data_IF_621325801440
#
_entry.id   IF_621325801440
#
_cell.length_a   1.000
_cell.length_b   1.000
_cell.length_c   1.000
_cell.angle_alpha   90.00
_cell.angle_beta   90.00
_cell.angle_gamma   90.00
#
_symmetry.space_group_name_H-M   'P 1'
#
loop_
_entity.id
_entity.type
_entity.pdbx_description
1 polymer ?
#
# COMPACT_ATOMS: atom_id res chain seq x y z
N UNK A 1 41.89 -25.94 4.42
CA UNK A 1 40.55 -25.28 4.30
C UNK A 1 40.54 -24.42 4.58
N UNK A 2 40.45 -23.18 3.92
CA UNK A 2 39.84 -21.98 4.62
C UNK A 2 38.67 -21.80 5.01
N UNK A 3 37.69 -21.72 5.99
CA UNK A 3 36.68 -21.13 6.40
C UNK A 3 35.90 -19.72 5.71
N UNK A 4 35.14 -20.14 4.66
CA UNK A 4 34.63 -18.96 4.50
C UNK A 4 34.01 -18.50 5.43
N UNK A 5 34.04 -17.30 6.30
CA UNK A 5 33.09 -16.95 7.26
C UNK A 5 31.77 -16.21 6.59
N UNK A 6 30.62 -16.79 6.67
CA UNK A 6 29.27 -16.37 5.81
C UNK A 6 29.22 -15.00 6.48
N UNK A 7 29.54 -13.37 6.04
CA UNK A 7 29.41 -12.34 6.57
C UNK A 7 28.30 -12.17 6.19
N UNK A 8 27.01 -12.39 7.09
CA UNK A 8 25.93 -12.12 7.01
C UNK A 8 25.95 -10.38 7.10
N UNK A 9 25.22 -9.59 6.03
CA UNK A 9 24.92 -8.15 5.89
C UNK A 9 24.01 -8.19 6.80
N UNK A 10 24.59 -6.92 7.12
CA UNK A 10 23.40 -6.09 8.06
C UNK A 10 22.52 -5.22 6.74
N UNK A 11 21.40 -4.98 7.03
CA UNK A 11 20.29 -4.18 5.99
C UNK A 11 19.72 -3.45 6.45
N UNK A 12 19.89 -1.46 6.57
CA UNK A 12 18.95 -0.44 6.86
C UNK A 12 18.02 -0.35 5.75
N UNK A 13 16.35 -0.38 5.63
CA UNK A 13 15.31 -0.04 5.00
C UNK A 13 14.90 1.18 5.12
N UNK A 14 14.78 2.27 4.36
CA UNK A 14 14.38 3.53 4.41
C UNK A 14 13.11 3.98 3.62
N UNK A 15 11.96 3.73 5.02
CA UNK A 15 10.35 3.67 4.31
C UNK A 15 9.89 2.40 5.09
N UNK A 16 8.84 3.03 5.51
CA UNK A 16 8.54 1.13 6.76
C UNK A 16 6.87 1.09 5.55
N UNK A 17 6.65 1.82 4.42
CA UNK A 17 5.36 1.59 3.29
C UNK A 17 5.07 0.18 3.15
N UNK A 18 4.39 -0.05 1.87
CA UNK A 18 4.42 -1.33 1.66
C UNK A 18 5.67 -2.24 1.13
N UNK A 19 6.42 -1.10 -0.11
CA UNK A 19 7.76 -1.46 -0.59
C UNK A 19 8.48 -1.97 0.26
N UNK A 20 8.61 -0.99 1.37
CA UNK A 20 9.70 -1.19 2.30
C UNK A 20 9.51 -2.44 3.13
N UNK A 21 8.03 -2.86 3.54
CA UNK A 21 7.69 -3.69 4.07
C UNK A 21 8.12 -5.19 3.16
N UNK A 22 7.64 -4.95 2.01
CA UNK A 22 7.76 -6.10 1.42
C UNK A 22 9.17 -6.71 0.81
N UNK A 23 10.35 -5.19 0.79
CA UNK A 23 11.83 -5.86 0.83
C UNK A 23 12.00 -6.24 1.98
N UNK A 24 11.65 -5.69 3.20
CA UNK A 24 11.97 -6.74 4.26
C UNK A 24 11.74 -8.14 4.26
N UNK A 25 10.71 -8.48 3.99
CA UNK A 25 9.41 -10.00 4.22
C UNK A 25 11.16 -10.53 3.39
N UNK A 26 11.06 -9.97 1.70
CA UNK A 26 11.97 -10.89 0.82
C UNK A 26 13.57 -11.27 1.40
N UNK A 27 13.55 -10.29 1.90
CA UNK A 27 15.21 -10.25 2.35
C UNK A 27 15.08 -11.19 3.79
N UNK A 28 14.36 -11.34 4.26
CA UNK A 28 14.30 -12.30 5.28
C UNK A 28 14.22 -13.96 5.19
N UNK A 29 14.49 -13.86 3.71
CA UNK A 29 14.48 -14.93 3.26
C UNK A 29 15.95 -16.11 2.74
N UNK A 30 16.72 -14.67 2.93
CA UNK A 30 18.25 -15.04 2.46
C UNK A 30 19.41 -15.35 3.45
N UNK A 31 20.29 -16.59 3.53
CA UNK A 31 20.45 -16.72 4.51
C UNK A 31 22.25 -16.13 4.19
N UNK A 32 22.44 -15.21 3.92
CA UNK A 32 23.61 -13.90 3.58
C UNK A 32 22.95 -13.07 4.36
N UNK A 33 21.47 -12.50 5.32
CA UNK A 33 21.47 -11.31 5.27
C UNK A 33 21.47 -11.63 7.31
N UNK A 34 21.69 -10.57 8.10
CA UNK A 34 21.58 -11.05 9.52
C UNK A 34 20.65 -9.93 9.84
N UNK A 35 20.72 -8.44 10.37
CA UNK A 35 19.91 -7.84 11.10
C UNK A 35 19.61 -7.43 9.65
N UNK A 36 18.09 -7.02 9.16
CA UNK A 36 16.68 -6.11 8.63
C UNK A 36 16.29 -5.16 9.90
N UNK A 37 17.00 -3.52 9.52
CA UNK A 37 16.13 -2.80 10.44
C UNK A 37 15.31 -1.64 9.45
N UNK A 38 13.92 -1.64 9.53
CA UNK A 38 13.27 -0.50 8.88
C UNK A 38 13.12 0.32 9.78
N UNK A 39 13.41 1.71 9.06
CA UNK A 39 13.33 3.03 9.33
C UNK A 39 12.20 4.11 9.12
N UNK A 40 10.80 4.09 9.39
CA UNK A 40 9.96 5.07 9.37
C UNK A 40 9.62 6.23 9.96
N UNK A 41 9.48 7.09 9.22
CA UNK A 41 9.53 8.70 9.77
C UNK A 41 7.95 9.06 10.83
N UNK A 42 6.88 7.66 10.03
CA UNK A 42 6.01 8.23 10.75
C UNK A 42 5.13 7.35 11.97
N UNK A 43 4.63 7.26 12.78
CA UNK A 43 4.40 6.32 13.49
C UNK A 43 2.98 5.49 12.56
N UNK A 44 3.07 4.33 13.05
CA UNK A 44 1.82 3.40 12.53
C UNK A 44 0.18 3.80 12.66
N UNK A 45 0.72 4.02 13.58
CA UNK A 45 -1.22 4.97 13.93
C UNK A 45 -1.35 6.27 13.83
N UNK A 46 -0.21 6.63 12.80
CA UNK A 46 -0.34 8.11 12.52
C UNK A 46 -0.67 7.85 11.09
N UNK A 47 -0.59 6.93 10.64
CA UNK A 47 -0.38 6.12 9.03
C UNK A 47 -1.51 6.61 8.60
N UNK A 48 -1.36 7.42 7.72
CA UNK A 48 -2.65 7.68 6.21
C UNK A 48 -2.42 7.18 5.08
N UNK A 49 -2.98 5.87 4.51
CA UNK A 49 -3.04 5.45 3.02
C UNK A 49 -3.82 6.92 1.70
N UNK A 50 -2.87 7.64 2.22
CA UNK A 50 -3.29 9.00 1.25
C UNK A 50 -3.61 8.77 -0.43
N UNK A 51 -3.06 7.17 -0.93
CA UNK A 51 -2.92 6.85 -2.01
C UNK A 51 -3.52 5.98 -2.46
N UNK A 52 -4.77 6.22 -2.84
CA UNK A 52 -5.48 5.76 -4.19
C UNK A 52 -5.07 4.49 -5.02
N UNK A 53 -3.89 3.81 -4.21
CA UNK A 53 -3.04 2.94 -4.79
C UNK A 53 -4.11 1.62 -5.75
N UNK A 54 -4.65 1.59 -6.63
CA UNK A 54 -5.39 -0.05 -7.13
C UNK A 54 -4.35 -0.91 -7.51
N UNK A 55 -3.94 -1.60 -6.28
CA UNK A 55 -3.07 -2.52 -5.98
C UNK A 55 -3.83 -3.54 -7.38
N UNK A 56 -3.72 -4.07 -8.19
CA UNK A 56 -4.02 -5.10 -9.37
C UNK A 56 -3.87 -6.41 -8.80
N UNK A 57 -3.10 -6.55 -7.81
CA UNK A 57 -3.36 -7.72 -7.67
C UNK A 57 -3.12 -9.01 -5.75
N UNK A 58 -4.07 -7.88 -5.08
CA UNK A 58 -4.59 -8.44 -3.68
C UNK A 58 -3.65 -9.27 -3.10
N UNK A 59 -3.17 -10.45 -3.75
CA UNK A 59 -2.39 -11.35 -3.13
C UNK A 59 -0.89 -11.53 -2.52
N UNK A 60 -0.69 -10.71 -3.38
CA UNK A 60 1.06 -9.71 -3.24
C UNK A 60 1.08 -9.13 -1.86
N UNK A 61 0.03 -8.87 -0.78
CA UNK A 61 0.15 -8.28 0.55
C UNK A 61 -0.13 -9.14 1.53
N UNK A 62 1.21 -9.33 2.37
CA UNK A 62 1.42 -10.38 3.85
C UNK A 62 0.35 -9.98 4.61
N UNK A 63 -0.73 -9.81 4.25
CA UNK A 63 -1.90 -9.28 4.94
C UNK A 63 -2.92 -10.38 5.00
N UNK A 64 -3.92 -10.87 6.34
CA UNK A 64 -4.82 -11.54 5.64
C UNK A 64 -6.23 -11.02 5.42
N UNK A 65 -6.77 -11.49 4.40
CA UNK A 65 -7.99 -10.70 3.78
C UNK A 65 -8.74 -10.67 4.30
N UNK A 66 -9.00 -9.73 5.54
CA UNK A 66 -10.30 -9.41 6.60
C UNK A 66 -10.83 -7.74 6.40
N UNK A 67 -11.93 -7.42 7.07
CA UNK A 67 -11.91 -6.62 7.03
C UNK A 67 -11.55 -5.78 7.54
N UNK A 68 -10.87 -6.20 8.98
CA UNK A 68 -10.21 -5.06 9.93
C UNK A 68 -8.40 -5.03 9.72
N UNK A 69 -7.86 -6.16 8.45
CA UNK A 69 -6.88 -5.06 7.27
C UNK A 69 -7.78 -4.60 6.50
N UNK A 70 -8.46 -4.14 5.82
CA UNK A 70 -9.15 -2.90 4.87
C UNK A 70 -9.40 -4.03 3.72
N UNK A 71 -9.40 -4.99 3.21
CA UNK A 71 -9.80 -6.11 1.84
C UNK A 71 -11.17 -6.36 1.68
N UNK A 72 -11.73 -6.14 2.66
CA UNK A 72 -12.88 -6.56 2.21
C UNK A 72 -14.34 -5.68 2.81
N UNK A 73 -13.91 -4.50 1.69
CA UNK A 73 -14.77 -3.12 2.03
C UNK A 73 -15.85 -3.31 1.09
N UNK A 74 -17.08 -3.55 1.29
CA UNK A 74 -18.57 -3.32 0.73
C UNK A 74 -18.49 -2.28 0.06
N UNK A 75 -17.91 -1.68 -1.21
CA UNK A 75 -18.87 -0.34 -2.04
C UNK A 75 -19.62 -0.44 -2.60
N UNK A 76 -20.44 0.42 -1.94
CA UNK A 76 -22.05 0.50 -2.41
C UNK A 76 -21.94 1.12 -3.92
N UNK A 77 -20.58 2.13 -3.92
CA UNK A 77 -20.52 2.53 -5.48
C UNK A 77 -19.25 3.89 -5.35
N UNK A 78 -18.95 4.42 -6.36
CA UNK A 78 -18.43 5.67 -6.68
C UNK A 78 -18.40 6.94 -6.92
N UNK A 79 -18.27 7.96 -6.41
CA UNK A 79 -18.67 9.41 -7.58
C UNK A 79 -17.66 9.61 -8.27
N UNK A 80 -18.38 10.09 -9.47
CA UNK A 80 -17.53 10.48 -10.34
C UNK A 80 -17.39 11.70 -10.75
N UNK A 81 -16.57 12.85 -10.66
CA UNK A 81 -16.17 14.24 -10.86
C UNK A 81 -15.41 14.43 -12.11
N UNK A 82 -15.86 15.05 -13.19
CA UNK A 82 -15.62 15.56 -14.24
C UNK A 82 -14.91 16.94 -13.89
N UNK A 83 -13.63 17.64 -14.10
CA UNK A 83 -13.38 18.73 -13.98
C UNK A 83 -12.31 19.66 -15.48
N UNK A 84 -12.18 20.61 -15.67
CA UNK A 84 -11.66 21.32 -16.94
C UNK A 84 -10.16 20.65 -17.06
N UNK A 85 -9.39 20.65 -15.74
CA UNK A 85 -7.90 20.16 -15.91
C UNK A 85 -7.50 20.17 -14.74
N UNK A 86 -6.03 19.78 -14.39
CA UNK A 86 -5.52 19.51 -13.18
C UNK A 86 -4.79 21.01 -12.21
N UNK A 87 -4.86 21.69 -13.19
CA UNK A 87 -4.71 23.44 -13.05
C UNK A 87 -6.20 24.41 -12.53
N UNK A 88 -6.63 23.63 -12.83
CA UNK A 88 -8.07 24.62 -11.75
C UNK A 88 -8.04 25.11 -10.66
N UNK A 89 -9.30 26.08 -10.99
CA UNK A 89 -9.41 26.15 -9.35
C UNK A 89 -9.43 25.79 -8.26
N UNK A 90 -9.48 25.34 -7.00
CA UNK A 90 -9.76 24.58 -5.83
C UNK A 90 -11.31 24.43 -5.89
N UNK A 91 -12.01 25.85 -6.19
CA UNK A 91 -13.36 26.03 -5.89
C UNK A 91 -14.31 25.75 -7.15
N UNK A 92 -13.53 25.46 -8.39
CA UNK A 92 -14.16 25.12 -9.35
C UNK A 92 -15.34 23.74 -9.64
N UNK A 93 -16.24 24.03 -10.06
CA UNK A 93 -17.72 23.71 -9.81
C UNK A 93 -17.54 22.00 -10.79
N UNK A 94 -17.66 20.89 -10.65
CA UNK A 94 -17.56 19.86 -11.37
C UNK A 94 -18.01 20.06 -13.22
N UNK A 95 -17.17 20.06 -14.28
CA UNK A 95 -18.65 19.77 -15.57
C UNK A 95 -19.80 18.89 -15.41
N UNK A 96 -19.09 17.90 -14.73
CA UNK A 96 -19.94 16.87 -15.00
C UNK A 96 -19.70 16.04 -13.35
N UNK A 97 -21.31 15.29 -12.73
CA UNK A 97 -21.20 14.32 -11.41
C UNK A 97 -21.91 12.92 -12.18
N UNK A 98 -21.39 12.02 -12.33
CA UNK A 98 -21.96 10.69 -12.11
C UNK A 98 -21.67 9.91 -10.88
N UNK A 99 -23.25 8.97 -10.19
CA UNK A 99 -22.93 7.91 -9.38
C UNK A 99 -22.32 7.05 -9.65
N UNK A 100 -21.60 5.91 -10.15
CA UNK A 100 -21.03 5.11 -10.47
C UNK A 100 -21.79 3.53 -9.13
N UNK A 101 -22.16 3.04 -9.74
CA UNK A 101 -23.10 2.11 -8.67
C UNK A 101 -22.46 0.61 -8.59
N UNK A 102 -21.77 -0.34 -7.63
CA UNK A 102 -21.53 -0.75 -8.06
C UNK A 102 -22.20 -2.48 -7.65
N UNK A 103 -22.03 -3.48 -8.48
CA UNK A 103 -22.57 -4.60 -7.85
C UNK A 103 -22.62 -5.61 -6.73
N UNK A 104 -23.66 -5.99 -6.58
CA UNK A 104 -23.18 -6.67 -5.23
C UNK A 104 -22.42 -7.82 -4.86
N UNK A 105 -20.96 -7.65 -5.32
CA UNK A 105 -19.67 -8.21 -5.21
C UNK A 105 -18.21 -7.67 -5.42
N UNK A 106 -18.74 -6.44 -5.19
CA UNK A 106 -17.52 -5.64 -5.82
C UNK A 106 -16.48 -5.17 -4.20
N UNK A 107 -15.45 -6.22 -4.25
CA UNK A 107 -14.56 -5.53 -3.25
C UNK A 107 -13.36 -4.64 -3.93
N UNK A 108 -13.15 -3.20 -3.02
CA UNK A 108 -12.13 -2.68 -3.75
C UNK A 108 -11.38 -2.31 -2.16
N UNK A 109 -10.15 -2.99 -2.74
CA UNK A 109 -9.09 -2.34 -1.67
C UNK A 109 -8.78 -1.12 -1.38
N UNK A 110 -9.30 -0.37 -1.05
CA UNK A 110 -8.95 1.13 -0.64
C UNK A 110 -8.41 0.78 0.63
N UNK A 111 -7.35 0.65 0.86
CA UNK A 111 -6.09 1.30 2.13
C UNK A 111 -6.45 3.04 2.32
N UNK A 112 -6.77 3.33 3.74
CA UNK A 112 -7.39 4.43 4.00
C UNK A 112 -5.92 5.11 4.68
#
# INVERSE_FOLDING_TARGET
MYGMSSHEQDIAILGGAVSGLAAATGLTESDCIGDIMVFERQEYSKKRVDCGEAINDSTLIPLEKTKENGFLNNVDGFQLQVYTGTDRDNNEPPLGISNLQCDAATSVIATQ
#
